data_IF_672381455717
#
_entry.id   IF_672381455717
#
_cell.length_a   1.000
_cell.length_b   1.000
_cell.length_c   1.000
_cell.angle_alpha   90.00
_cell.angle_beta   90.00
_cell.angle_gamma   90.00
#
_symmetry.space_group_name_H-M   'P 1'
#
loop_
_entity.id
_entity.type
_entity.pdbx_description
1 polymer ?
#
# COMPACT_ATOMS: atom_id res chain seq x y z
N UNK A 1 -4.69 6.74 2.62
CA UNK A 1 -4.99 7.70 1.37
C UNK A 1 -6.60 6.60 2.22
N UNK A 2 -7.57 6.53 1.27
CA UNK A 2 -8.87 6.91 1.37
C UNK A 2 -9.44 7.32 2.33
N UNK A 3 -9.42 8.32 2.04
CA UNK A 3 -10.08 9.36 2.85
C UNK A 3 -11.43 9.36 4.06
N UNK A 4 -12.35 8.63 3.83
CA UNK A 4 -13.33 8.04 4.74
C UNK A 4 -12.97 6.95 5.31
N UNK A 5 -11.47 6.70 5.75
CA UNK A 5 -11.12 6.50 6.92
C UNK A 5 -10.37 7.96 7.63
N UNK A 6 -10.91 8.02 8.73
CA UNK A 6 -9.55 9.15 9.81
C UNK A 6 -9.21 8.18 10.98
N UNK A 7 -8.28 8.96 11.35
CA UNK A 7 -7.69 8.85 13.01
C UNK A 7 -7.75 6.56 12.65
N UNK A 8 -7.09 6.75 11.96
CA UNK A 8 -6.94 4.80 11.56
C UNK A 8 -4.81 4.49 12.10
N UNK A 9 -4.76 3.17 12.93
CA UNK A 9 -3.55 2.60 12.80
C UNK A 9 -3.06 2.02 11.84
N UNK A 10 -2.09 2.38 11.41
CA UNK A 10 -1.17 1.11 10.61
C UNK A 10 -1.85 1.35 9.07
N UNK A 11 -1.85 2.22 8.66
CA UNK A 11 -2.13 2.47 7.12
C UNK A 11 -1.74 1.40 6.17
N UNK A 12 -1.76 0.69 5.45
CA UNK A 12 -0.18 -0.03 4.95
C UNK A 12 0.26 0.60 3.63
N UNK A 13 -0.32 1.56 3.05
CA UNK A 13 0.49 2.80 2.22
C UNK A 13 1.36 3.34 2.92
N UNK A 14 0.69 4.53 3.32
CA UNK A 14 1.70 4.87 4.86
C UNK A 14 2.23 4.88 5.26
N UNK A 15 2.78 3.50 5.43
CA UNK A 15 4.06 2.41 6.19
C UNK A 15 4.53 2.38 4.96
N UNK A 16 4.25 1.81 4.30
CA UNK A 16 4.94 1.22 2.54
C UNK A 16 6.02 2.03 2.78
N UNK A 17 5.49 3.74 2.31
CA UNK A 17 5.76 4.78 1.82
C UNK A 17 6.73 5.17 2.87
N UNK A 18 6.55 5.28 4.15
CA UNK A 18 7.35 5.75 5.02
C UNK A 18 8.67 4.68 5.10
N UNK A 19 8.68 3.69 5.04
CA UNK A 19 9.60 2.67 4.98
C UNK A 19 10.25 2.89 3.52
N UNK A 20 9.83 2.82 2.58
CA UNK A 20 10.52 2.97 0.92
C UNK A 20 11.19 4.73 1.07
N UNK A 21 10.51 5.88 1.63
CA UNK A 21 11.34 6.63 1.76
C UNK A 21 12.73 6.68 2.93
N UNK A 22 12.80 6.47 3.79
CA UNK A 22 13.60 5.66 4.97
C UNK A 22 14.79 5.34 4.28
N UNK A 23 14.66 4.15 3.51
CA UNK A 23 15.57 3.14 2.73
C UNK A 23 16.01 3.91 1.72
N UNK A 24 15.64 5.42 0.71
CA UNK A 24 15.74 6.01 0.08
C UNK A 24 17.42 7.38 0.98
N UNK A 25 16.25 7.22 1.87
CA UNK A 25 17.20 8.39 2.83
C UNK A 25 18.66 7.88 2.81
N UNK A 26 18.43 6.37 3.41
CA UNK A 26 20.07 5.67 3.75
C UNK A 26 20.80 5.58 2.12
N UNK A 27 20.10 5.77 1.52
CA UNK A 27 21.18 5.35 -0.03
C UNK A 27 21.54 6.41 -0.70
N UNK A 28 20.52 7.35 -0.58
CA UNK A 28 21.21 8.64 -0.61
C UNK A 28 22.38 9.33 -0.13
N UNK A 29 22.20 9.61 1.51
CA UNK A 29 22.99 9.57 2.38
C UNK A 29 24.48 9.03 1.49
N UNK A 30 24.96 7.63 1.86
CA UNK A 30 25.48 7.02 1.23
C UNK A 30 26.38 7.11 -0.38
N UNK A 31 25.48 7.53 -0.87
CA UNK A 31 25.39 7.91 -2.53
C UNK A 31 26.53 9.27 -2.78
N UNK A 32 26.35 10.69 -1.67
CA UNK A 32 26.61 11.65 -1.40
C UNK A 32 27.69 11.82 -0.71
N UNK A 33 28.17 10.54 0.13
CA UNK A 33 29.41 10.17 1.11
C UNK A 33 29.03 10.13 2.65
N UNK A 34 27.82 10.80 2.85
CA UNK A 34 27.40 11.39 4.22
C UNK A 34 27.33 10.09 4.86
N UNK A 35 27.42 9.74 6.00
CA UNK A 35 27.06 8.14 6.79
C UNK A 35 25.58 9.17 6.98
N UNK A 36 24.31 7.63 7.25
CA UNK A 36 23.12 7.60 7.24
C UNK A 36 22.82 8.01 8.70
N UNK A 37 21.73 8.38 9.53
CA UNK A 37 21.13 7.93 10.82
C UNK A 37 20.80 6.42 10.77
N UNK A 38 21.30 6.19 11.60
CA UNK A 38 20.91 4.11 11.99
C UNK A 38 20.10 4.25 12.30
N UNK A 39 18.91 5.29 13.11
CA UNK A 39 17.57 4.81 13.09
C UNK A 39 16.92 4.70 11.87
N UNK A 40 16.71 5.66 10.87
CA UNK A 40 16.57 5.35 9.52
C UNK A 40 16.09 3.70 9.37
N UNK A 41 17.04 3.65 8.99
CA UNK A 41 17.39 1.43 8.84
C UNK A 41 16.44 1.23 9.69
N UNK A 42 16.69 1.26 11.45
CA UNK A 42 16.10 0.38 12.23
C UNK A 42 14.86 0.61 11.83
N UNK A 43 14.40 1.66 11.80
CA UNK A 43 12.60 2.08 11.88
C UNK A 43 12.28 1.30 10.26
N UNK A 44 12.75 1.43 9.50
CA UNK A 44 12.65 1.24 7.84
C UNK A 44 12.41 -0.80 8.29
N UNK A 45 13.39 -1.06 8.90
CA UNK A 45 13.25 -2.62 9.28
C UNK A 45 12.42 -3.58 9.93
N UNK A 46 11.96 -2.51 10.51
CA UNK A 46 10.41 -3.34 11.39
C UNK A 46 9.42 -2.38 11.47
N UNK A 47 9.38 -1.74 10.24
CA UNK A 47 7.67 -0.98 9.65
C UNK A 47 7.32 -2.50 9.92
N UNK A 48 5.80 -2.15 10.22
CA UNK A 48 4.92 -2.80 9.90
C UNK A 48 3.78 -2.72 9.19
N UNK A 49 3.51 -3.50 7.95
CA UNK A 49 2.80 -3.49 6.97
C UNK A 49 1.34 -4.42 7.38
N UNK A 50 0.44 -4.04 7.48
CA UNK A 50 -0.60 -4.93 8.10
C UNK A 50 -0.82 -6.23 6.69
N UNK A 51 -0.68 -7.08 6.88
CA UNK A 51 -1.22 -8.59 6.04
C UNK A 51 -1.88 -9.55 6.95
N UNK A 52 -2.88 -10.14 5.93
CA UNK A 52 -3.97 -11.22 6.33
C UNK A 52 -3.03 -12.26 5.19
N UNK A 53 -2.27 -13.40 6.40
CA UNK A 53 -1.89 -14.63 5.84
C UNK A 53 -2.49 -15.65 5.43
N UNK A 54 -4.32 -15.56 6.05
CA UNK A 54 -5.03 -16.55 5.00
C UNK A 54 -5.32 -16.06 3.34
N UNK A 55 -5.93 -14.62 3.70
CA UNK A 55 -6.11 -14.46 2.20
C UNK A 55 -4.80 -14.30 1.45
N UNK A 56 -3.63 -14.36 1.98
CA UNK A 56 -2.25 -14.05 1.39
C UNK A 56 -2.69 -12.67 0.68
N UNK A 57 -2.98 -11.77 1.68
CA UNK A 57 -3.20 -10.22 0.98
C UNK A 57 -2.77 -9.19 1.83
N UNK A 58 -2.28 -7.78 1.59
CA UNK A 58 -2.58 -6.68 2.48
C UNK A 58 -3.43 -6.91 3.07
N UNK A 59 -3.89 -5.74 4.50
CA UNK A 59 -5.07 -5.23 4.93
C UNK A 59 -4.82 -3.38 4.64
N UNK A 60 -5.87 -2.98 4.75
CA UNK A 60 -5.86 -1.16 4.17
C UNK A 60 -5.16 -0.88 5.70
N UNK A 61 -5.52 -1.27 6.69
CA UNK A 61 -5.55 -0.75 8.05
C UNK A 61 -4.65 -1.65 9.03
N UNK A 62 -4.55 -1.86 10.29
CA UNK A 62 -4.28 -2.78 11.47
C UNK A 62 -5.78 -3.34 11.39
N UNK A 63 -5.48 -4.63 11.82
CA UNK A 63 -6.73 -5.78 11.71
C UNK A 63 -7.82 -5.31 12.38
N UNK A 64 -7.55 -4.61 13.59
CA UNK A 64 -8.41 -4.11 14.99
C UNK A 64 -9.49 -2.69 13.99
N UNK A 65 -9.05 -2.76 12.98
CA UNK A 65 -9.94 -1.07 12.19
C UNK A 65 -11.24 -2.56 10.91
N UNK A 66 -12.28 -2.08 11.48
CA UNK A 66 -13.57 -2.94 10.45
C UNK A 66 -13.01 -2.07 9.25
N UNK A 67 -13.48 -2.72 8.00
CA UNK A 67 -13.16 -2.48 6.83
C UNK A 67 -14.82 -2.45 6.43
N UNK A 68 -15.75 -1.39 6.95
CA UNK A 68 -17.31 -1.26 6.56
C UNK A 68 -17.85 -0.28 6.00
N UNK A 69 -16.90 0.98 5.68
CA UNK A 69 -17.29 1.65 5.08
C UNK A 69 -17.38 1.74 3.38
N UNK A 70 -18.70 2.15 3.35
CA UNK A 70 -18.96 2.46 1.81
C UNK A 70 -17.66 3.51 1.17
N UNK A 71 -16.91 3.26 0.57
CA UNK A 71 -15.68 4.76 -0.29
C UNK A 71 -15.56 4.81 -1.76
N UNK A 72 -15.58 5.75 -1.79
CA UNK A 72 -15.08 6.25 -3.35
C UNK A 72 -14.08 5.38 -3.99
N UNK A 73 -12.86 5.12 -2.98
CA UNK A 73 -11.32 4.46 -3.29
C UNK A 73 -11.76 2.68 -3.25
N UNK A 74 -12.51 2.48 -2.35
CA UNK A 74 -12.95 0.74 -2.22
C UNK A 74 -11.95 0.50 -0.89
N UNK A 75 -10.71 0.86 -1.56
CA UNK A 75 -9.29 0.16 -0.86
C UNK A 75 -8.19 0.95 -1.78
N UNK A 76 -6.96 1.07 -0.40
CA UNK A 76 -6.05 1.92 -0.84
C UNK A 76 -4.57 0.25 -1.55
N UNK A 77 -5.18 -0.80 -1.62
CA UNK A 77 -3.87 -1.41 -2.24
C UNK A 77 -3.68 -1.78 -3.08
N UNK A 78 -4.12 -1.13 -4.27
CA UNK A 78 -3.17 -1.16 -5.85
C UNK A 78 -2.45 0.00 -5.33
N UNK A 79 -1.98 1.01 -4.39
CA UNK A 79 -1.25 1.83 -4.51
C UNK A 79 -0.09 1.05 -4.20
N UNK A 80 0.60 -0.12 -3.24
CA UNK A 80 1.05 -0.90 -2.68
C UNK A 80 1.98 -1.18 -4.00
N UNK A 81 1.18 -1.67 -5.08
CA UNK A 81 2.01 -2.31 -6.77
C UNK A 81 2.63 -0.99 -7.42
N UNK A 82 1.97 -0.04 -7.11
CA UNK A 82 2.04 1.15 -8.38
C UNK A 82 3.46 1.57 -8.17
N UNK A 83 3.88 2.22 -9.35
CA UNK A 83 5.66 2.22 -9.60
C UNK A 83 6.23 2.93 -9.05
N UNK A 84 5.67 4.32 -8.93
CA UNK A 84 6.18 4.94 -7.29
C UNK A 84 6.30 4.16 -5.74
N UNK A 85 5.58 3.16 -5.81
CA UNK A 85 6.24 2.50 -4.38
C UNK A 85 5.98 0.99 -4.53
N UNK A 86 5.81 0.49 -5.29
CA UNK A 86 6.24 -0.80 -6.40
C UNK A 86 6.53 -1.56 -4.76
N UNK A 87 5.77 -2.17 -3.83
CA UNK A 87 5.93 -2.99 -2.96
C UNK A 87 6.54 -4.31 -3.07
N UNK A 88 7.98 -5.01 -2.62
CA UNK A 88 8.15 -6.23 -2.91
C UNK A 88 6.94 -7.18 -2.64
N UNK A 89 6.32 -7.66 -3.17
CA UNK A 89 5.38 -8.95 -3.34
C UNK A 89 5.73 -9.91 -3.96
N UNK A 90 4.93 -10.96 -3.37
CA UNK A 90 5.38 -12.23 -4.71
C UNK A 90 3.93 -12.10 -5.27
N UNK A 91 3.66 -13.13 -6.58
CA UNK A 91 2.70 -12.41 -7.72
C UNK A 91 1.12 -13.25 -6.97
N UNK A 92 1.04 -14.03 -6.64
CA UNK A 92 0.02 -14.27 -4.91
C UNK A 92 -0.53 -13.38 -5.06
N UNK A 93 0.19 -12.59 -3.72
CA UNK A 93 -0.17 -11.54 -3.00
C UNK A 93 -0.28 -10.08 -3.99
N UNK A 94 0.11 -9.79 -5.30
CA UNK A 94 0.02 -8.91 -5.60
C UNK A 94 -1.00 -8.91 -6.40
N UNK A 95 -1.42 -10.20 -6.92
CA UNK A 95 -3.48 -10.51 -7.49
C UNK A 95 -3.88 -10.90 -6.64
N UNK A 96 -4.15 -10.75 -5.24
CA UNK A 96 -5.20 -10.91 -4.13
C UNK A 96 -5.43 -9.42 -3.66
N UNK A 97 -4.47 -8.92 -3.58
CA UNK A 97 -4.52 -6.99 -3.53
C UNK A 97 -5.02 -6.66 -4.59
N UNK A 98 -4.88 -6.81 -5.40
CA UNK A 98 -5.74 -6.40 -6.77
C UNK A 98 -6.97 -6.65 -7.19
N UNK A 99 -7.43 -7.55 -6.89
CA UNK A 99 -8.80 -8.61 -6.68
C UNK A 99 -9.83 -8.34 -5.49
N UNK A 100 -9.23 -7.90 -4.52
CA UNK A 100 -9.89 -7.02 -3.50
C UNK A 100 -10.09 -5.54 -3.60
N UNK A 101 -9.41 -4.70 -4.02
CA UNK A 101 -9.59 -3.34 -4.60
C UNK A 101 -10.39 -3.60 -6.14
N UNK A 102 -10.37 -4.41 -6.30
CA UNK A 102 -11.74 -4.67 -7.49
C UNK A 102 -13.13 -4.95 -6.63
N UNK A 103 -13.00 -5.75 -5.95
CA UNK A 103 -13.99 -6.05 -5.11
C UNK A 103 -14.94 -5.12 -4.48
N UNK A 104 -13.73 -4.29 -3.63
CA UNK A 104 -14.32 -3.22 -3.07
C UNK A 104 -15.13 -2.16 -3.78
N UNK A 105 -14.08 -2.13 -4.62
CA UNK A 105 -14.80 -0.98 -5.64
C UNK A 105 -16.50 -0.97 -6.47
N UNK A 106 -16.21 -2.90 -6.63
CA UNK A 106 -17.59 -2.67 -7.58
C UNK A 106 -18.48 -2.52 -6.73
N UNK A 107 -18.59 -3.22 -4.95
CA UNK A 107 -19.21 -3.41 -4.19
C UNK A 107 -20.11 -1.56 -3.34
N UNK A 108 -19.38 -0.65 -3.59
CA UNK A 108 -19.32 0.55 -3.43
C UNK A 108 -20.00 1.51 -4.52
N UNK A 109 -20.31 1.35 -5.43
CA UNK A 109 -21.21 1.77 -6.43
C UNK A 109 -20.45 2.43 -7.69
N UNK A 110 -20.72 3.01 -8.56
CA UNK A 110 -20.55 3.52 -9.96
C UNK A 110 -19.76 4.96 -10.18
N UNK A 111 -19.56 5.20 -9.10
CA UNK A 111 -18.12 6.44 -9.17
C UNK A 111 -17.07 6.25 -8.77
N UNK A 112 -16.04 5.71 -9.16
CA UNK A 112 -15.14 5.53 -8.86
C UNK A 112 -14.01 6.86 -9.01
N UNK A 113 -13.33 6.96 -8.24
CA UNK A 113 -12.14 7.82 -7.95
C UNK A 113 -11.32 8.19 -9.44
N UNK A 114 -10.98 9.08 -10.20
CA UNK A 114 -10.47 9.21 -11.37
C UNK A 114 -9.12 9.22 -10.96
N UNK A 115 -8.40 8.86 -9.94
CA UNK A 115 -7.02 8.58 -9.93
C UNK A 115 -6.73 7.22 -9.83
N UNK A 116 -8.07 6.36 -9.20
CA UNK A 116 -7.94 5.13 -9.38
C UNK A 116 -7.92 4.26 -10.37
N UNK A 117 -8.66 5.06 -11.35
CA UNK A 117 -8.37 4.52 -12.81
C UNK A 117 -7.54 4.39 -13.75
N UNK A 118 -6.41 4.80 -12.98
CA UNK A 118 -5.31 4.79 -13.83
C UNK A 118 -3.92 3.91 -13.48
N UNK A 119 -4.15 3.33 -11.89
CA UNK A 119 -3.48 2.67 -11.39
C UNK A 119 -4.44 1.27 -11.45
N UNK A 120 -5.51 0.83 -11.60
CA UNK A 120 -6.34 -0.32 -11.65
C UNK A 120 -5.31 -0.77 -13.22
N UNK A 121 -5.99 0.53 -14.46
CA UNK A 121 -4.73 0.19 -15.61
C UNK A 121 -3.46 -0.59 -15.78
N UNK A 122 -2.60 0.27 -14.14
CA UNK A 122 -1.16 0.07 -14.90
C UNK A 122 -0.97 -1.30 -13.94
N UNK A 123 -1.94 -1.29 -12.79
CA UNK A 123 -2.20 -2.94 -11.94
C UNK A 123 -2.63 -4.09 -12.91
N UNK A 124 -3.59 -4.21 -13.62
CA UNK A 124 -4.76 -5.35 -15.02
C UNK A 124 -2.94 -5.57 -16.08
N UNK A 125 -2.43 -4.12 -16.50
CA UNK A 125 -1.06 -4.77 -17.62
C UNK A 125 -0.11 -5.39 -16.67
N UNK A 126 0.64 -5.05 -15.45
CA UNK A 126 1.52 -5.88 -14.74
C UNK A 126 1.23 -7.25 -14.31
N UNK A 127 -0.05 -7.72 -14.13
CA UNK A 127 -0.15 -9.15 -13.91
C UNK A 127 -0.78 -9.94 -14.81
N UNK A 128 -0.87 -9.22 -16.30
CA UNK A 128 -0.91 -10.10 -17.63
C UNK A 128 -2.66 -10.64 -17.39
#
# INVERSE_FOLDING_TARGET
PDEAYDDVPDDSFTNAAAQKALRIAVRAARAVGEAPDPQWSRIADRMYIPFDPAAQRHLDFDPSVPHDKVTWMGSSLAWLMYPNLDLPMSDTVRRHDFDFQLHELKTHGDDPNEMMMVMLAVGAAELG
#
